data_IF_454268497235
#
_entry.id   IF_454268497235
#
_cell.length_a   1.000
_cell.length_b   1.000
_cell.length_c   1.000
_cell.angle_alpha   90.00
_cell.angle_beta   90.00
_cell.angle_gamma   90.00
#
_symmetry.space_group_name_H-M   'P 1'
#
loop_
_entity.id
_entity.type
_entity.pdbx_description
1 polymer ?
#
# COMPACT_ATOMS: atom_id res chain seq x y z
N UNK A 1 5.37 9.09 5.43
CA UNK A 1 6.32 10.30 5.00
C UNK A 1 6.18 11.19 4.44
N UNK A 2 6.08 12.43 5.15
CA UNK A 2 5.15 13.47 5.14
C UNK A 2 5.51 14.98 4.06
N UNK A 3 6.80 14.74 3.44
CA UNK A 3 7.66 15.35 2.69
C UNK A 3 7.10 16.30 1.28
N UNK A 4 6.08 16.61 1.30
CA UNK A 4 4.98 17.30 0.16
C UNK A 4 5.58 17.23 -0.98
N UNK A 5 6.37 16.35 -1.53
CA UNK A 5 6.91 16.15 -2.90
C UNK A 5 6.40 15.51 -3.60
N UNK A 6 5.82 17.00 -5.05
CA UNK A 6 5.44 16.69 -6.08
C UNK A 6 6.20 16.24 -7.32
N UNK A 7 5.32 15.05 -7.68
CA UNK A 7 6.38 14.37 -8.77
C UNK A 7 5.70 14.42 -10.48
N UNK A 8 4.90 15.32 -10.47
CA UNK A 8 4.04 15.67 -11.90
C UNK A 8 5.07 15.67 -13.20
N UNK A 9 4.98 15.63 -14.09
CA UNK A 9 5.76 15.38 -15.06
C UNK A 9 6.12 14.05 -15.41
N UNK A 10 6.41 13.27 -14.20
CA UNK A 10 6.50 11.73 -14.53
C UNK A 10 5.34 11.12 -14.47
N UNK A 11 5.62 9.79 -15.06
CA UNK A 11 3.75 9.45 -15.98
C UNK A 11 4.10 7.57 -15.34
N UNK A 12 5.01 7.10 -15.39
CA UNK A 12 5.43 5.90 -15.02
C UNK A 12 5.24 5.84 -12.96
N UNK A 13 5.00 5.03 -12.22
CA UNK A 13 5.97 4.58 -11.24
C UNK A 13 5.96 3.22 -11.14
N UNK A 14 7.18 2.38 -10.67
CA UNK A 14 7.36 1.34 -10.07
C UNK A 14 7.88 1.21 -8.80
N UNK A 15 7.08 0.50 -7.95
CA UNK A 15 6.92 0.07 -6.62
C UNK A 15 7.65 -0.66 -6.60
N UNK A 16 9.50 -0.85 -6.41
CA UNK A 16 10.08 -2.09 -6.47
C UNK A 16 10.32 -2.73 -4.72
N UNK A 17 9.90 -2.25 -3.90
CA UNK A 17 9.65 -2.91 -2.40
C UNK A 17 8.36 -2.44 -2.20
N UNK A 18 7.58 -3.75 -1.26
CA UNK A 18 6.36 -3.60 -1.16
C UNK A 18 6.29 -3.32 0.81
N UNK A 19 5.50 -2.78 1.38
CA UNK A 19 5.50 -2.08 2.63
C UNK A 19 4.49 -2.77 3.31
N UNK A 20 4.58 -3.24 4.18
CA UNK A 20 3.40 -3.83 5.03
C UNK A 20 2.24 -2.93 5.38
N UNK A 21 2.61 -1.89 5.61
CA UNK A 21 1.70 -0.75 5.83
C UNK A 21 1.28 -0.13 4.38
N UNK A 22 -0.17 -0.42 3.49
CA UNK A 22 -0.54 -0.40 2.20
C UNK A 22 -0.71 1.51 2.16
N UNK A 23 -0.88 2.55 3.33
CA UNK A 23 -0.86 3.62 3.23
C UNK A 23 0.32 4.62 2.74
N UNK A 24 1.69 3.83 3.10
CA UNK A 24 2.82 4.33 2.89
C UNK A 24 2.90 4.23 0.88
N UNK A 25 2.42 3.09 0.31
CA UNK A 25 2.50 3.35 -1.04
C UNK A 25 1.46 3.69 -1.66
N UNK A 26 0.43 4.52 -0.85
CA UNK A 26 -0.65 4.93 -1.45
C UNK A 26 -0.17 6.26 -1.66
N UNK A 27 0.70 6.89 -0.48
CA UNK A 27 1.09 8.31 -0.10
C UNK A 27 2.31 7.93 -1.14
N UNK A 28 2.84 7.54 -1.53
CA UNK A 28 4.10 7.88 -2.91
C UNK A 28 3.34 7.42 -4.17
N UNK A 29 1.85 7.00 -4.41
CA UNK A 29 1.06 7.32 -5.77
C UNK A 29 0.83 8.01 -5.96
N UNK A 30 0.08 9.02 -4.77
CA UNK A 30 -0.25 10.27 -4.71
C UNK A 30 0.22 11.78 -5.13
N UNK A 31 1.95 11.15 -5.07
CA UNK A 31 2.91 12.13 -5.35
C UNK A 31 2.85 12.38 -6.87
N UNK A 32 2.74 11.45 -7.94
CA UNK A 32 2.66 11.72 -9.31
C UNK A 32 1.07 11.34 -9.76
N UNK A 33 0.08 10.89 -9.16
CA UNK A 33 -1.04 10.73 -9.01
C UNK A 33 -1.28 11.92 -8.65
N UNK A 34 -1.51 13.45 -9.05
CA UNK A 34 -1.42 14.43 -8.35
C UNK A 34 -2.11 15.69 -8.98
N UNK A 35 -3.17 16.70 -8.70
CA UNK A 35 -3.62 17.69 -9.33
C UNK A 35 -2.28 18.70 -10.13
N UNK A 36 -1.95 18.16 -11.02
CA UNK A 36 -1.32 19.55 -12.34
C UNK A 36 -0.66 18.09 -13.15
N UNK A 37 -1.07 17.17 -12.93
CA UNK A 37 -0.82 16.23 -14.00
C UNK A 37 -1.61 16.12 -15.08
N UNK A 38 -1.08 15.96 -16.40
CA UNK A 38 -1.63 15.87 -17.76
C UNK A 38 -1.57 14.59 -18.70
N UNK A 39 -0.54 13.95 -18.28
CA UNK A 39 -0.67 12.82 -18.75
C UNK A 39 -1.02 11.46 -18.13
N UNK A 40 -1.41 9.89 -18.66
CA UNK A 40 -2.08 9.02 -18.12
C UNK A 40 -0.66 8.50 -17.32
N UNK A 41 -1.48 7.78 -15.73
CA UNK A 41 -0.13 7.62 -14.96
C UNK A 41 -0.54 5.55 -14.69
N UNK A 42 0.67 5.72 -15.17
CA UNK A 42 0.85 4.59 -14.65
C UNK A 42 1.65 3.53 -13.67
N UNK A 43 1.00 2.66 -12.69
CA UNK A 43 1.70 2.42 -11.60
C UNK A 43 2.04 1.32 -11.50
N UNK A 44 2.93 0.48 -11.56
CA UNK A 44 3.75 -1.41 -11.66
C UNK A 44 3.76 -1.39 -10.23
N UNK A 45 3.42 -2.55 -9.93
CA UNK A 45 3.57 -3.03 -8.74
C UNK A 45 4.32 -4.32 -9.00
N UNK A 46 5.82 -4.92 -8.43
CA UNK A 46 6.71 -6.01 -8.59
C UNK A 46 6.31 -6.66 -7.66
N UNK A 47 6.24 -7.44 -8.34
CA UNK A 47 6.04 -8.74 -7.36
C UNK A 47 6.54 -10.06 -7.33
N UNK A 48 7.33 -11.05 -6.22
CA UNK A 48 8.13 -11.86 -6.89
C UNK A 48 7.40 -13.19 -6.02
N UNK A 49 6.59 -14.59 -7.07
CA UNK A 49 5.96 -15.38 -6.57
C UNK A 49 6.68 -16.04 -5.67
N UNK A 50 5.64 -16.60 -4.72
CA UNK A 50 6.78 -17.73 -3.74
C UNK A 50 7.43 -16.73 -2.66
N UNK A 51 7.36 -15.90 -2.48
CA UNK A 51 8.36 -14.78 -1.27
C UNK A 51 7.50 -14.15 -0.36
N UNK A 52 8.04 -13.71 0.48
CA UNK A 52 7.63 -12.71 1.28
C UNK A 52 6.42 -11.92 0.74
N UNK A 53 6.39 -11.21 -0.52
CA UNK A 53 5.90 -10.27 -0.99
C UNK A 53 4.45 -10.28 -1.05
N UNK A 54 4.46 -11.68 -1.45
CA UNK A 54 2.87 -12.13 -1.62
C UNK A 54 2.31 -12.41 -0.37
N UNK A 55 3.16 -12.89 0.95
CA UNK A 55 2.25 -12.68 2.02
C UNK A 55 2.01 -10.80 2.78
N UNK A 56 2.83 -10.11 2.08
CA UNK A 56 2.67 -8.89 2.25
C UNK A 56 1.41 -8.47 1.44
N UNK A 57 1.38 -8.59 0.33
CA UNK A 57 -0.09 -8.25 0.18
C UNK A 57 -0.59 -8.68 0.13
N UNK A 58 -1.02 -9.84 0.63
CA UNK A 58 -2.05 -10.36 1.64
C UNK A 58 -2.65 -9.76 2.65
N UNK A 59 -1.62 -9.40 3.39
CA UNK A 59 -1.42 -8.17 4.90
C UNK A 59 -2.32 -7.06 4.28
N UNK A 60 -1.67 -6.83 3.22
CA UNK A 60 -2.42 -5.30 3.12
C UNK A 60 -3.23 -5.32 2.64
N UNK A 61 -3.99 -5.84 1.60
CA UNK A 61 -5.69 -6.29 1.67
C UNK A 61 -6.07 -6.74 2.89
N UNK A 62 -6.00 -7.58 3.58
CA UNK A 62 -7.19 -7.60 4.42
C UNK A 62 -6.70 -6.57 5.79
N UNK A 63 -5.75 -5.61 5.58
CA UNK A 63 -5.77 -4.43 6.72
C UNK A 63 -6.92 -3.26 5.64
N UNK A 64 -6.98 -3.27 4.99
CA UNK A 64 -7.86 -2.37 3.65
C UNK A 64 -8.96 -2.48 3.91
N UNK A 65 -9.60 -4.01 3.81
CA UNK A 65 -11.11 -4.63 4.27
C UNK A 65 -11.06 -4.15 5.73
N UNK A 66 -10.09 -4.89 6.73
CA UNK A 66 -10.45 -4.03 8.55
C UNK A 66 -10.74 -2.75 8.28
N UNK A 67 -9.91 -1.96 7.51
CA UNK A 67 -10.48 0.26 7.44
C UNK A 67 -11.56 -0.21 7.04
N UNK A 68 -11.96 -0.48 5.72
CA UNK A 68 -13.80 -0.49 4.86
C UNK A 68 -14.68 -0.99 6.35
N UNK A 69 -14.55 -2.55 6.51
CA UNK A 69 -15.66 -2.85 7.80
C UNK A 69 -15.76 -1.62 9.26
N UNK A 70 -14.37 -1.50 9.37
CA UNK A 70 -14.82 -0.05 10.42
C UNK A 70 -14.94 1.01 10.10
N UNK A 71 -15.02 1.57 9.12
CA UNK A 71 -16.08 3.06 8.62
C UNK A 71 -17.25 2.05 8.25
N UNK A 72 -17.26 1.34 8.00
CA UNK A 72 -19.40 0.60 8.04
C UNK A 72 -19.75 0.49 9.73
N UNK A 73 -18.89 0.73 10.46
CA UNK A 73 -19.77 0.57 11.33
C UNK A 73 -19.53 -0.47 11.89
N UNK A 74 -19.08 -1.55 11.29
CA UNK A 74 -18.93 -3.45 11.65
C UNK A 74 -17.88 -3.81 12.61
N UNK A 75 -17.52 -3.71 13.57
CA UNK A 75 -16.68 -4.45 14.13
C UNK A 75 -16.70 -4.54 15.30
N UNK A 76 -15.71 -5.79 15.37
CA UNK A 76 -15.12 -6.54 16.13
C UNK A 76 -13.58 -6.20 16.01
N UNK A 77 -13.00 -5.87 17.50
CA UNK A 77 -11.94 -5.03 17.15
C UNK A 77 -10.95 -6.05 17.28
N UNK A 78 -10.05 -5.99 15.83
CA UNK A 78 -8.77 -6.50 15.55
C UNK A 78 -7.92 -5.29 15.53
N UNK A 79 -6.92 -5.19 16.53
CA UNK A 79 -5.43 -4.65 16.66
C UNK A 79 -4.34 -5.77 16.18
N UNK A 80 -3.43 -5.02 15.26
CA UNK A 80 -2.46 -5.26 14.16
C UNK A 80 -1.60 -6.27 15.79
N UNK A 81 -1.68 -7.53 15.62
CA UNK A 81 -0.48 -8.06 17.13
C UNK A 81 0.78 -8.30 16.24
N UNK A 82 1.68 -8.94 17.44
CA UNK A 82 2.56 -9.35 16.88
C UNK A 82 2.85 -10.52 15.88
N UNK A 83 1.66 -11.60 16.37
CA UNK A 83 1.31 -12.16 15.19
C UNK A 83 0.98 -12.34 13.74
N UNK A 84 0.89 -10.70 13.27
CA UNK A 84 0.67 -10.66 11.93
C UNK A 84 1.94 -10.47 11.47
N UNK A 85 3.27 -9.88 12.42
CA UNK A 85 4.21 -9.63 11.99
C UNK A 85 5.33 -11.48 11.85
N UNK A 86 4.97 -12.40 13.10
CA UNK A 86 5.54 -13.45 12.96
C UNK A 86 4.96 -14.12 11.41
N UNK A 87 3.90 -13.75 10.91
CA UNK A 87 3.08 -14.59 9.66
C UNK A 87 4.08 -14.11 8.56
N UNK A 88 4.83 -12.81 8.90
CA UNK A 88 5.56 -12.47 7.59
C UNK A 88 6.97 -13.62 7.71
N UNK A 89 7.44 -14.12 8.80
CA UNK A 89 8.95 -14.53 9.02
C UNK A 89 8.66 -16.02 8.49
N UNK A 90 7.16 -16.66 8.92
CA UNK A 90 7.00 -18.01 8.84
C UNK A 90 6.55 -18.31 7.63
#
# INVERSE_FOLDING_TARGET
GGEGLNLVGGNHLFLCELSYNPQNEQQACDRIYRIGQRKNVHIYRLMVKNTIEERISNLQERKLKLAGDVLAGCVDKFSLKLEDIAYLCS
#
